data_IF_679320158726
#
_entry.id   IF_679320158726
#
_cell.length_a   1.000
_cell.length_b   1.000
_cell.length_c   1.000
_cell.angle_alpha   90.00
_cell.angle_beta   90.00
_cell.angle_gamma   90.00
#
_symmetry.space_group_name_H-M   'P 1'
#
loop_
_entity.id
_entity.type
_entity.pdbx_description
1 polymer ?
#
# COMPACT_ATOMS: atom_id res chain seq x y z
N UNK A 1 -12.14 1.43 22.95
CA UNK A 1 -10.38 0.41 23.08
C UNK A 1 -10.22 -0.01 24.08
N UNK A 2 -9.92 0.91 25.34
CA UNK A 2 -9.55 0.13 26.88
C UNK A 2 -10.27 -0.78 27.35
N UNK A 3 -11.74 -0.81 27.25
CA UNK A 3 -12.83 -2.16 27.96
C UNK A 3 -12.12 -3.22 27.15
N UNK A 4 -11.85 -3.03 25.76
CA UNK A 4 -11.71 -4.47 25.15
C UNK A 4 -9.79 -4.45 24.80
N UNK A 5 -8.99 -3.92 25.48
CA UNK A 5 -7.94 -3.52 25.91
C UNK A 5 -8.13 -4.60 27.55
N UNK A 6 -8.64 -4.04 28.05
CA UNK A 6 -8.65 -4.97 29.88
C UNK A 6 -9.04 -6.24 29.78
N UNK A 7 -10.87 -6.69 28.62
CA UNK A 7 -11.01 -7.79 28.33
C UNK A 7 -9.85 -8.86 28.00
N UNK A 8 -8.98 -8.21 27.13
CA UNK A 8 -7.72 -9.28 26.77
C UNK A 8 -6.24 -9.02 27.26
N UNK A 9 -6.39 -8.01 28.19
CA UNK A 9 -5.00 -8.60 28.98
C UNK A 9 -4.31 -7.61 28.56
N UNK A 10 -4.48 -6.66 27.46
CA UNK A 10 -3.41 -5.73 26.38
C UNK A 10 -2.71 -4.92 27.13
N UNK A 11 -1.72 -4.49 28.02
CA UNK A 11 -1.43 -3.32 28.37
C UNK A 11 -0.83 -2.15 26.99
N UNK A 12 -1.00 -0.57 27.85
CA UNK A 12 -1.33 0.31 26.19
C UNK A 12 0.21 0.17 26.25
N UNK A 13 1.55 0.16 26.64
CA UNK A 13 2.63 0.14 26.17
C UNK A 13 3.14 -1.04 24.99
N UNK A 14 2.50 -1.84 25.43
CA UNK A 14 2.36 -3.23 23.47
C UNK A 14 1.67 -2.64 22.48
N UNK A 15 0.69 -1.55 23.00
CA UNK A 15 -0.18 -0.96 21.40
C UNK A 15 0.26 -0.08 20.71
N UNK A 16 0.76 -0.18 19.47
CA UNK A 16 0.52 1.09 18.69
C UNK A 16 -0.47 1.36 17.99
N UNK A 17 -0.66 2.81 18.17
CA UNK A 17 -2.20 3.23 17.71
C UNK A 17 -1.90 4.36 16.28
N UNK A 18 -2.77 4.04 15.25
CA UNK A 18 -2.81 4.87 13.81
C UNK A 18 -4.34 5.68 14.01
N UNK A 19 -3.99 7.18 14.24
CA UNK A 19 -5.01 7.75 14.29
C UNK A 19 -5.91 8.28 13.20
N UNK A 20 -6.43 7.35 12.58
CA UNK A 20 -6.83 8.04 11.00
C UNK A 20 -8.12 9.03 11.09
N UNK A 21 -7.79 10.19 10.36
CA UNK A 21 -8.35 11.56 10.39
C UNK A 21 -8.37 11.97 8.75
N UNK A 22 -9.85 12.60 8.85
CA UNK A 22 -9.87 13.50 7.65
C UNK A 22 -9.08 14.72 7.16
N UNK A 23 -8.99 14.93 5.66
CA UNK A 23 -8.77 15.79 5.17
C UNK A 23 -9.31 16.94 5.38
N UNK A 24 -8.97 17.15 7.19
CA UNK A 24 -10.01 18.83 7.38
C UNK A 24 -9.40 19.38 8.60
N UNK A 25 -9.92 20.49 8.83
CA UNK A 25 -8.69 21.31 10.39
C UNK A 25 -9.46 20.60 11.17
N UNK A 26 -10.91 20.11 11.10
CA UNK A 26 -11.18 19.74 12.24
C UNK A 26 -10.95 17.90 12.50
N UNK A 27 -10.69 17.23 11.52
CA UNK A 27 -9.95 15.85 11.81
C UNK A 27 -9.02 15.82 12.36
N UNK A 28 -7.91 17.03 11.92
CA UNK A 28 -6.53 16.95 12.32
C UNK A 28 -6.65 17.27 13.87
N UNK A 29 -7.39 18.69 14.50
CA UNK A 29 -7.27 18.87 15.38
C UNK A 29 -7.79 18.12 16.05
N UNK A 30 -9.14 17.00 16.02
CA UNK A 30 -9.37 16.11 16.87
C UNK A 30 -8.87 14.94 16.99
N UNK A 31 -7.73 14.32 15.92
CA UNK A 31 -6.75 13.53 16.18
C UNK A 31 -5.81 13.83 17.24
N UNK A 32 -5.10 15.10 17.05
CA UNK A 32 -4.23 15.86 18.24
C UNK A 32 -4.67 15.49 19.41
N UNK A 33 -5.88 16.30 19.72
CA UNK A 33 -6.13 15.67 20.79
C UNK A 33 -6.45 14.24 21.52
N UNK A 34 -6.89 13.49 20.47
CA UNK A 34 -6.92 11.76 21.06
C UNK A 34 -5.37 11.31 21.19
N UNK A 35 -4.20 12.08 20.44
CA UNK A 35 -2.81 11.86 20.70
C UNK A 35 -2.22 11.98 21.72
N UNK A 36 -2.82 13.15 22.20
CA UNK A 36 -2.17 13.72 23.23
C UNK A 36 -2.68 12.81 25.15
N UNK A 37 -4.18 12.46 24.87
CA UNK A 37 -4.68 11.43 25.31
C UNK A 37 -3.85 10.04 25.76
N UNK A 38 -3.56 9.72 24.61
CA UNK A 38 -3.20 8.21 24.29
C UNK A 38 -1.44 8.38 24.75
N UNK A 39 -0.69 9.32 24.61
CA UNK A 39 0.88 9.42 24.61
C UNK A 39 0.75 9.69 26.55
N UNK A 40 -0.41 10.46 27.04
CA UNK A 40 -0.87 10.67 28.47
C UNK A 40 -1.31 9.41 28.98
N UNK A 41 -1.39 8.55 28.62
CA UNK A 41 -1.95 6.97 28.68
C UNK A 41 -0.89 6.02 28.59
N UNK A 42 -0.01 6.41 27.99
CA UNK A 42 1.53 5.50 28.23
C UNK A 42 1.46 4.61 26.83
N UNK A 43 0.51 4.76 25.78
CA UNK A 43 0.52 3.72 24.48
C UNK A 43 2.01 3.84 23.69
N UNK A 44 2.47 3.05 23.54
CA UNK A 44 3.96 3.10 22.76
C UNK A 44 4.75 3.62 21.72
N UNK A 45 2.94 3.78 21.33
CA UNK A 45 3.58 4.65 19.94
C UNK A 45 1.98 4.82 19.59
N UNK A 46 2.14 6.43 18.87
CA UNK A 46 0.93 6.87 18.32
C UNK A 46 1.44 7.89 17.13
N UNK A 47 0.30 7.77 16.05
CA UNK A 47 0.51 7.93 15.16
C UNK A 47 -0.25 8.60 14.35
N UNK A 48 -0.42 10.06 14.13
CA UNK A 48 -1.31 10.75 13.64
C UNK A 48 -2.08 10.27 11.61
N UNK A 49 -2.32 10.03 11.14
CA UNK A 49 -3.14 9.67 9.82
C UNK A 49 -3.46 10.11 9.16
N UNK A 50 -3.10 10.98 8.76
CA UNK A 50 -3.96 12.29 7.13
C UNK A 50 -4.39 11.43 6.25
N UNK A 51 -5.37 11.00 5.60
CA UNK A 51 -5.98 10.37 4.73
C UNK A 51 -6.71 11.03 4.11
N UNK A 52 -5.79 11.92 2.53
CA UNK A 52 -5.71 12.48 1.84
C UNK A 52 -7.04 12.66 1.14
N UNK A 53 -7.93 13.95 0.71
CA UNK A 53 -8.68 13.79 0.18
C UNK A 53 -10.21 13.08 0.93
N UNK A 54 -9.96 12.39 2.13
CA UNK A 54 -11.03 12.21 2.68
C UNK A 54 -11.81 12.91 3.30
N UNK A 55 -12.82 13.72 2.66
CA UNK A 55 -13.59 15.11 3.00
C UNK A 55 -14.77 15.04 2.70
N UNK A 56 -15.95 15.58 3.18
CA UNK A 56 -17.44 15.65 2.19
C UNK A 56 -17.49 16.75 1.41
N UNK A 57 -16.64 17.31 0.75
CA UNK A 57 -17.03 18.35 0.06
C UNK A 57 -17.38 18.03 -1.12
N UNK A 58 -17.24 17.09 -1.80
CA UNK A 58 -17.85 16.52 -3.15
C UNK A 58 -17.72 14.73 -2.73
N UNK A 59 -18.56 13.93 -3.90
CA UNK A 59 -18.71 12.49 -3.98
C UNK A 59 -17.29 12.43 -4.28
N UNK A 60 -16.42 13.04 -5.56
CA UNK A 60 -15.31 12.34 -5.98
C UNK A 60 -14.03 12.42 -4.90
N UNK A 61 -14.08 13.64 -4.13
CA UNK A 61 -13.06 13.58 -2.71
C UNK A 61 -13.19 12.25 -1.82
N UNK A 62 -13.92 12.31 -1.71
CA UNK A 62 -14.86 11.29 -1.09
C UNK A 62 -14.56 9.68 -1.36
N UNK A 63 -14.68 9.58 -2.56
CA UNK A 63 -14.27 8.60 -3.19
C UNK A 63 -13.19 8.23 -3.05
N UNK A 64 -12.05 9.04 -3.58
CA UNK A 64 -10.79 8.95 -3.74
C UNK A 64 -10.47 8.71 -2.08
N UNK A 65 -10.34 9.38 -0.96
CA UNK A 65 -10.00 9.59 -0.20
C UNK A 65 -10.40 8.05 0.55
N UNK A 66 -11.51 7.35 0.32
CA UNK A 66 -11.73 5.83 0.80
C UNK A 66 -10.18 5.02 0.00
N UNK A 67 -10.16 5.05 -1.21
CA UNK A 67 -9.07 4.92 -2.20
C UNK A 67 -7.93 4.73 -1.78
N UNK A 68 -7.28 6.30 -0.57
CA UNK A 68 -6.21 5.96 -0.28
C UNK A 68 -6.41 5.33 1.05
N UNK A 69 -7.23 5.49 1.48
CA UNK A 69 -7.71 4.66 2.90
C UNK A 69 -6.92 3.50 2.78
N UNK A 70 -7.98 2.27 1.95
CA UNK A 70 -7.81 1.26 1.57
C UNK A 70 -6.35 1.15 1.21
N UNK A 71 -5.91 2.09 0.33
CA UNK A 71 -4.33 1.67 -0.29
C UNK A 71 -3.23 1.71 1.23
N UNK A 72 -3.18 2.74 1.59
CA UNK A 72 -2.82 2.89 3.03
C UNK A 72 -2.63 1.74 3.90
N UNK A 73 -4.10 1.02 4.06
CA UNK A 73 -3.96 -0.08 5.13
C UNK A 73 -3.54 -1.02 4.63
N UNK A 74 -3.67 -1.57 3.35
CA UNK A 74 -2.72 -2.25 2.95
C UNK A 74 -0.95 -2.36 2.84
N UNK A 75 -0.76 -1.36 2.55
CA UNK A 75 0.94 -0.94 2.53
C UNK A 75 1.07 -1.47 3.81
N UNK A 76 0.52 -0.95 5.21
CA UNK A 76 0.58 -1.08 6.30
C UNK A 76 0.48 -2.49 6.66
N UNK A 77 -0.17 -2.95 6.76
CA UNK A 77 -0.26 -4.70 7.10
C UNK A 77 0.87 -5.51 6.37
N UNK A 78 1.37 -5.20 5.12
CA UNK A 78 1.87 -5.53 4.31
C UNK A 78 4.11 -4.98 4.98
N UNK A 79 3.65 -3.83 5.83
CA UNK A 79 5.03 -3.69 6.33
C UNK A 79 4.95 -4.82 7.27
N UNK A 80 3.95 -4.55 8.53
CA UNK A 80 3.91 -5.21 9.56
C UNK A 80 3.61 -6.90 9.49
N UNK A 81 3.90 -7.81 9.63
CA UNK A 81 3.59 -9.32 9.42
C UNK A 81 3.22 -9.93 10.88
N UNK A 82 4.17 -9.24 11.80
CA UNK A 82 4.08 -9.56 13.62
C UNK A 82 3.43 -9.40 14.42
N UNK A 83 2.69 -7.95 13.87
CA UNK A 83 1.51 -7.42 14.99
C UNK A 83 -0.10 -8.22 14.63
N UNK A 84 -0.66 -7.58 15.41
CA UNK A 84 -2.24 -8.42 15.34
C UNK A 84 -3.03 -6.72 14.80
N UNK A 85 -3.76 -6.68 14.08
CA UNK A 85 -4.29 -5.50 13.20
C UNK A 85 -5.49 -5.48 13.94
N UNK A 86 -5.94 -4.60 14.77
CA UNK A 86 -7.30 -4.37 15.42
C UNK A 86 -8.03 -2.78 15.06
N UNK A 87 -8.98 -2.98 14.02
CA UNK A 87 -9.64 -1.80 13.57
C UNK A 87 -10.73 -1.66 14.70
N UNK A 88 -10.70 -0.47 15.01
CA UNK A 88 -11.69 0.20 16.02
C UNK A 88 -12.55 1.44 15.51
N UNK A 89 -13.76 0.99 14.85
CA UNK A 89 -14.82 1.38 13.58
C UNK A 89 -15.75 2.24 14.63
N UNK A 90 -15.45 2.78 16.10
CA UNK A 90 -16.46 3.44 16.97
C UNK A 90 -16.58 4.99 17.06
N UNK A 91 -15.79 5.22 16.18
CA UNK A 91 -15.96 7.10 15.77
C UNK A 91 -15.21 7.24 14.83
N UNK A 92 -15.60 8.28 14.14
CA UNK A 92 -16.04 9.23 12.43
C UNK A 92 -17.04 9.16 12.20
N UNK A 93 -17.39 9.33 11.17
CA UNK A 93 -18.65 9.46 9.63
C UNK A 93 -18.99 8.21 9.76
N UNK A 94 -20.60 7.67 9.18
CA UNK A 94 -20.85 6.29 9.58
C UNK A 94 -20.58 5.87 8.24
N UNK A 95 -20.43 6.86 6.67
CA UNK A 95 -19.75 5.77 5.68
C UNK A 95 -18.46 5.44 5.51
N UNK A 96 -18.00 6.32 6.59
CA UNK A 96 -16.43 5.72 6.81
C UNK A 96 -16.20 4.31 7.48
N UNK A 97 -16.86 4.58 8.76
CA UNK A 97 -17.02 2.87 9.81
C UNK A 97 -17.39 2.16 8.81
N UNK A 98 -18.74 2.62 7.95
CA UNK A 98 -18.80 1.41 7.32
C UNK A 98 -17.75 0.35 5.98
N UNK A 99 -17.39 1.50 5.46
CA UNK A 99 -16.45 0.93 4.38
C UNK A 99 -14.98 0.26 5.05
N UNK A 100 -14.71 0.99 6.21
CA UNK A 100 -13.42 0.15 7.09
C UNK A 100 -13.83 -0.77 7.80
N UNK A 101 -15.23 -1.22 8.05
CA UNK A 101 -15.62 -2.68 8.70
C UNK A 101 -15.58 -3.28 7.33
N UNK A 102 -15.73 -3.12 6.39
CA UNK A 102 -15.52 -3.97 5.03
C UNK A 102 -13.97 -4.43 4.49
N UNK A 103 -13.40 -2.81 5.03
CA UNK A 103 -11.94 -3.44 4.86
C UNK A 103 -11.71 -4.37 6.05
N UNK A 104 -11.64 -3.70 6.84
CA UNK A 104 -11.36 -4.86 8.35
C UNK A 104 -11.69 -6.53 7.89
N UNK A 105 -12.88 -6.75 7.21
CA UNK A 105 -12.59 -8.46 6.44
C UNK A 105 -11.64 -8.66 6.34
N UNK A 106 -11.27 -7.62 5.13
CA UNK A 106 -9.54 -8.32 4.25
C UNK A 106 -8.32 -8.31 5.44
N UNK A 107 -8.29 -7.02 6.21
CA UNK A 107 -6.99 -6.86 6.51
C UNK A 107 -6.88 -7.47 8.35
N UNK A 108 -8.22 -6.85 8.77
CA UNK A 108 -8.22 -6.77 10.39
C UNK A 108 -7.78 -8.30 11.00
N UNK A 109 -7.31 -8.37 12.08
CA UNK A 109 -7.72 -9.50 12.65
C UNK A 109 -8.56 -9.72 13.75
N UNK A 110 -9.12 -8.29 14.08
CA UNK A 110 -10.18 -8.01 15.07
C UNK A 110 -10.60 -7.05 14.55
N UNK A 111 -12.30 -6.73 14.51
CA UNK A 111 -12.57 -5.36 14.50
C UNK A 111 -13.57 -5.15 15.58
N UNK A 112 -13.68 -4.01 16.15
CA UNK A 112 -14.15 -3.18 17.51
C UNK A 112 -14.92 -2.45 16.91
N UNK A 113 -15.89 -2.28 18.04
CA UNK A 113 -17.38 -1.27 17.89
C UNK A 113 -17.87 -1.21 19.04
N UNK A 114 -18.12 0.40 19.21
CA UNK A 114 -18.90 0.47 20.81
C UNK A 114 -20.06 1.47 20.82
N UNK A 115 -21.23 0.40 21.17
CA UNK A 115 -22.43 1.04 20.98
C UNK A 115 -22.59 2.55 21.54
N UNK A 116 -23.33 3.40 21.09
CA UNK A 116 -23.26 4.84 21.57
C UNK A 116 -24.40 3.85 22.73
N UNK A 117 -23.91 5.05 23.83
CA UNK A 117 -24.99 4.71 25.47
C UNK A 117 -24.33 2.94 25.70
N UNK A 118 -24.11 2.67 25.06
CA UNK A 118 -23.95 0.68 25.56
C UNK A 118 -22.32 1.32 26.77
N UNK A 119 -22.11 0.40 27.55
CA UNK A 119 -20.84 -0.21 28.40
C UNK A 119 -19.39 -1.10 27.63
N UNK A 120 -20.27 -2.00 26.36
CA UNK A 120 -19.57 -3.31 26.17
C UNK A 120 -19.32 -3.09 24.92
N UNK A 121 -17.95 -3.61 24.83
CA UNK A 121 -17.45 -3.67 23.15
C UNK A 121 -17.66 -4.66 22.63
N UNK A 122 -18.13 -4.56 21.67
CA UNK A 122 -18.81 -5.79 20.44
C UNK A 122 -17.62 -5.86 19.45
N UNK A 123 -16.95 -7.19 19.26
CA UNK A 123 -16.49 -7.76 18.22
C UNK A 123 -17.25 -8.01 16.79
N UNK A 124 -16.77 -7.29 15.77
CA UNK A 124 -17.39 -7.45 14.67
C UNK A 124 -17.32 -9.09 13.97
N UNK A 125 -18.23 -10.22 13.93
CA UNK A 125 -17.75 -11.49 13.16
C UNK A 125 -16.93 -10.93 11.71
N UNK A 126 -15.51 -11.66 11.39
CA UNK A 126 -15.61 -11.44 10.18
C UNK A 126 -16.28 -11.84 9.09
N UNK A 127 -16.89 -11.62 7.80
CA UNK A 127 -17.42 -12.12 6.86
C UNK A 127 -16.58 -13.43 6.27
N UNK A 128 -17.27 -14.41 6.18
CA UNK A 128 -16.27 -15.21 5.47
C UNK A 128 -16.21 -15.21 3.56
N UNK A 129 -16.05 -13.86 3.29
CA UNK A 129 -16.01 -13.37 2.09
C UNK A 129 -14.53 -13.74 1.55
N UNK A 130 -14.71 -14.70 0.08
CA UNK A 130 -13.54 -14.76 -0.74
C UNK A 130 -13.80 -14.11 -2.16
N UNK A 131 -12.89 -13.16 -2.42
CA UNK A 131 -13.17 -12.49 -3.69
C UNK A 131 -12.94 -13.51 -4.84
N UNK A 132 -13.35 -13.71 -5.96
CA UNK A 132 -12.82 -14.53 -7.02
C UNK A 132 -12.13 -13.42 -7.95
N UNK A 133 -11.91 -11.79 -7.64
CA UNK A 133 -11.70 -11.06 -9.06
C UNK A 133 -10.00 -11.01 -8.86
N UNK A 134 -9.23 -11.79 -8.22
CA UNK A 134 -7.88 -12.41 -8.62
C UNK A 134 -7.65 -12.79 -9.79
N UNK A 135 -8.55 -13.63 -10.14
CA UNK A 135 -8.79 -14.29 -11.84
C UNK A 135 -8.70 -12.83 -13.01
N UNK A 136 -10.20 -12.31 -12.42
CA UNK A 136 -10.26 -11.29 -13.53
C UNK A 136 -9.37 -9.89 -13.70
N UNK A 137 -8.40 -9.51 -12.53
CA UNK A 137 -7.32 -9.03 -12.67
C UNK A 137 -6.32 -9.57 -13.27
N UNK A 138 -5.98 -10.77 -12.80
CA UNK A 138 -4.89 -11.56 -13.60
C UNK A 138 -5.03 -11.80 -15.40
N UNK A 139 -6.50 -12.06 -15.49
CA UNK A 139 -6.37 -11.88 -16.76
C UNK A 139 -5.99 -10.35 -17.44
N UNK A 140 -6.20 -9.29 -17.01
CA UNK A 140 -6.21 -7.65 -17.11
C UNK A 140 -4.89 -7.14 -16.32
N UNK A 141 -3.73 -7.75 -15.95
CA UNK A 141 -2.95 -7.41 -15.25
C UNK A 141 -2.66 -6.31 -15.64
N UNK A 142 -1.95 -6.36 -16.63
CA UNK A 142 -1.24 -4.96 -17.09
C UNK A 142 -1.74 -3.66 -17.09
N UNK A 143 -3.49 -3.80 -17.34
CA UNK A 143 -4.15 -2.78 -17.44
C UNK A 143 -4.56 -2.19 -16.02
N UNK A 144 -4.64 -3.36 -15.20
CA UNK A 144 -5.02 -2.57 -13.86
C UNK A 144 -4.02 -2.27 -13.25
N UNK A 145 -3.02 -2.42 -13.71
CA UNK A 145 -1.01 -2.11 -13.40
C UNK A 145 -0.64 -0.44 -13.75
N UNK A 146 -1.24 -0.70 -15.00
CA UNK A 146 -1.28 0.96 -15.32
C UNK A 146 -2.40 2.05 -14.38
N UNK A 147 -3.50 1.34 -14.38
CA UNK A 147 -4.19 2.01 -13.42
C UNK A 147 -3.65 2.05 -12.02
N UNK A 148 -3.45 1.76 -11.41
CA UNK A 148 -2.59 1.69 -10.29
C UNK A 148 -1.32 2.25 -10.32
N UNK A 149 -0.56 2.69 -11.40
CA UNK A 149 0.19 3.51 -11.55
C UNK A 149 -0.03 5.28 -11.95
N UNK A 150 -1.48 5.02 -12.50
CA UNK A 150 -1.75 6.56 -13.41
C UNK A 150 -0.66 6.56 -14.94
N UNK A 151 -0.57 5.11 -15.26
CA UNK A 151 0.07 4.96 -16.53
C UNK A 151 -1.48 5.23 -17.47
N UNK A 152 -1.23 6.41 -18.51
CA UNK A 152 -2.61 6.42 -19.49
C UNK A 152 -2.73 4.90 -20.18
N UNK A 153 -3.86 4.65 -20.20
CA UNK A 153 -4.94 3.65 -21.05
C UNK A 153 -5.33 3.75 -22.09
N UNK A 154 -5.29 3.38 -23.50
CA UNK A 154 -5.83 3.65 -24.98
C UNK A 154 -7.30 3.52 -24.39
N UNK A 155 -7.75 2.25 -23.75
CA UNK A 155 -8.85 2.03 -23.52
C UNK A 155 -9.23 1.52 -22.50
N UNK A 156 -10.07 2.32 -21.74
CA UNK A 156 -10.79 1.48 -20.35
C UNK A 156 -12.19 0.50 -20.17
N UNK A 157 -12.72 0.04 -21.90
CA UNK A 157 -13.56 -0.63 -21.86
C UNK A 157 -13.57 -2.43 -21.48
N UNK A 158 -12.52 -2.70 -21.39
CA UNK A 158 -12.34 -4.25 -20.92
C UNK A 158 -12.09 -4.25 -19.47
N UNK A 159 -11.83 -3.21 -18.83
CA UNK A 159 -11.99 -2.98 -17.09
C UNK A 159 -13.42 -3.19 -16.52
N UNK A 160 -13.32 -3.53 -15.39
CA UNK A 160 -15.13 -3.72 -14.70
C UNK A 160 -15.11 -2.21 -14.20
N UNK A 161 -16.22 -1.77 -14.59
CA UNK A 161 -16.88 -0.53 -14.68
C UNK A 161 -17.20 -0.30 -12.97
N UNK A 162 -17.18 -1.12 -11.93
CA UNK A 162 -17.34 -1.09 -10.69
C UNK A 162 -15.65 -1.04 -9.84
N UNK A 163 -14.98 -1.14 -10.96
CA UNK A 163 -13.66 -0.82 -10.26
C UNK A 163 -12.77 0.04 -10.60
N UNK A 164 -12.77 0.10 -12.01
CA UNK A 164 -12.32 1.75 -12.25
C UNK A 164 -13.78 2.21 -13.04
N UNK A 165 -13.31 3.46 -12.66
CA UNK A 165 -13.93 4.64 -13.72
C UNK A 165 -13.14 6.37 -13.76
N UNK A 166 -13.13 6.80 -15.07
CA UNK A 166 -12.30 7.64 -15.71
C UNK A 166 -10.75 7.43 -14.81
N UNK A 167 -10.42 6.05 -15.42
CA UNK A 167 -9.26 5.75 -15.49
C UNK A 167 -8.16 5.65 -14.16
N UNK A 168 -9.09 5.45 -12.59
CA UNK A 168 -8.94 5.65 -11.71
C UNK A 168 -9.32 4.07 -11.05
N UNK A 169 -8.81 3.71 -9.73
CA UNK A 169 -9.69 2.32 -8.90
C UNK A 169 -10.81 3.32 -8.29
N UNK A 170 -12.21 3.08 -8.19
CA UNK A 170 -13.18 3.21 -7.31
C UNK A 170 -12.60 2.53 -5.86
N UNK A 171 -13.31 3.12 -4.62
CA UNK A 171 -12.89 2.60 -3.55
C UNK A 171 -12.72 1.12 -3.54
N UNK A 172 -13.83 0.39 -4.03
CA UNK A 172 -13.94 -1.17 -4.20
C UNK A 172 -12.80 -1.64 -5.44
N UNK A 173 -12.42 -1.15 -6.30
CA UNK A 173 -11.30 -1.76 -7.02
C UNK A 173 -10.12 -1.28 -6.57
N UNK A 174 -9.76 -0.25 -6.09
CA UNK A 174 -8.47 -0.39 -4.75
C UNK A 174 -8.74 -1.34 -4.07
N UNK A 175 -9.57 -2.21 -3.14
CA UNK A 175 -9.20 -3.06 -2.24
C UNK A 175 -9.10 -4.52 -2.95
N UNK A 176 -9.78 -4.90 -4.01
CA UNK A 176 -9.61 -5.57 -4.77
C UNK A 176 -8.50 -6.18 -6.06
N UNK A 177 -7.70 -4.86 -6.36
CA UNK A 177 -5.97 -4.39 -6.71
C UNK A 177 -5.19 -4.81 -5.86
N UNK A 178 -5.69 -4.36 -4.43
CA UNK A 178 -4.64 -4.51 -3.47
C UNK A 178 -4.52 -6.26 -3.03
N UNK A 179 -5.75 -6.59 -2.77
CA UNK A 179 -5.91 -8.11 -2.14
C UNK A 179 -5.04 -9.15 -3.54
N UNK A 180 -5.34 -8.62 -5.14
CA UNK A 180 -5.06 -9.06 -5.99
C UNK A 180 -3.60 -9.20 -6.35
N UNK A 181 -3.43 -8.12 -5.67
CA UNK A 181 -1.82 -7.82 -6.15
C UNK A 181 -0.68 -8.98 -5.09
N UNK A 182 -1.62 -9.25 -3.49
CA UNK A 182 -0.70 -9.69 -2.25
C UNK A 182 -0.61 -11.18 -3.04
N UNK A 183 -1.03 -11.83 -4.17
CA UNK A 183 -1.02 -12.93 -4.38
C UNK A 183 -0.30 -12.50 -5.86
N UNK A 184 -0.47 -11.82 -6.52
CA UNK A 184 0.24 -11.88 -8.22
C UNK A 184 1.57 -11.35 -8.43
N UNK A 185 2.09 -10.47 -7.10
CA UNK A 185 3.56 -10.20 -7.23
C UNK A 185 4.78 -10.98 -6.57
N UNK A 186 3.84 -12.12 -6.08
CA UNK A 186 4.58 -12.90 -5.46
C UNK A 186 4.93 -14.42 -6.76
N UNK A 187 4.18 -14.33 -7.68
CA UNK A 187 4.58 -15.37 -7.96
C UNK A 187 5.27 -15.56 -9.13
N UNK A 188 5.68 -14.17 -9.73
CA UNK A 188 7.02 -14.52 -10.98
C UNK A 188 7.24 -12.38 -10.43
N UNK A 189 8.43 -12.29 -11.47
CA UNK A 189 8.75 -11.40 -11.43
C UNK A 189 8.01 -10.51 -12.93
N UNK A 190 7.52 -9.65 -12.89
CA UNK A 190 6.89 -8.07 -14.40
C UNK A 190 7.39 -7.44 -15.25
N UNK A 191 7.63 -7.01 -16.17
CA UNK A 191 7.67 -6.16 -16.98
C UNK A 191 7.38 -5.21 -16.83
N UNK A 192 8.13 -4.45 -17.26
CA UNK A 192 7.30 -2.91 -16.64
C UNK A 192 6.29 -2.55 -17.80
N UNK A 193 5.28 -1.61 -17.47
CA UNK A 193 4.05 -1.33 -17.92
C UNK A 193 4.14 0.50 -19.00
N UNK A 194 5.65 0.50 -18.41
CA UNK A 194 5.44 2.33 -18.99
C UNK A 194 6.86 2.24 -19.79
N UNK A 195 6.98 2.44 -20.82
CA UNK A 195 7.42 2.71 -22.33
C UNK A 195 8.78 3.27 -21.78
N UNK A 196 9.28 4.19 -20.94
CA UNK A 196 10.46 5.03 -20.58
C UNK A 196 11.08 3.85 -19.50
N UNK A 197 10.32 2.74 -18.77
CA UNK A 197 11.19 1.93 -17.89
C UNK A 197 11.18 0.63 -18.55
N UNK A 198 12.15 0.09 -18.57
CA UNK A 198 12.42 -0.68 -19.82
C UNK A 198 13.44 -1.94 -18.67
N UNK A 199 12.94 -3.36 -18.58
CA UNK A 199 13.22 -4.30 -18.09
C UNK A 199 13.76 -4.82 -19.49
N UNK A 200 15.05 -5.11 -19.01
CA UNK A 200 15.87 -5.97 -20.24
C UNK A 200 15.88 -7.78 -19.65
N UNK A 201 16.11 -8.24 -20.98
CA UNK A 201 16.11 -9.64 -20.86
C UNK A 201 17.28 -10.28 -19.62
N UNK A 202 18.11 -9.25 -19.63
CA UNK A 202 19.58 -9.04 -19.10
C UNK A 202 19.09 -9.46 -17.20
N UNK A 203 18.15 -8.79 -16.97
CA UNK A 203 17.26 -8.74 -15.73
C UNK A 203 16.60 -9.94 -15.77
N UNK A 204 15.72 -10.21 -16.64
CA UNK A 204 14.74 -11.39 -16.09
C UNK A 204 15.76 -12.58 -16.14
N UNK A 205 16.93 -12.70 -16.95
CA UNK A 205 17.36 -13.56 -16.68
C UNK A 205 18.13 -13.76 -15.06
N UNK A 206 18.63 -12.62 -14.48
CA UNK A 206 19.18 -12.35 -13.30
C UNK A 206 18.11 -12.67 -12.41
N UNK A 207 16.93 -12.70 -12.45
CA UNK A 207 15.97 -12.89 -11.53
C UNK A 207 15.16 -14.38 -11.73
N UNK A 208 15.51 -14.97 -12.58
CA UNK A 208 15.16 -16.30 -12.89
C UNK A 208 14.86 -17.32 -11.91
N UNK A 209 15.75 -17.73 -11.29
CA UNK A 209 16.16 -18.53 -9.95
C UNK A 209 15.67 -18.01 -8.68
N UNK A 210 15.19 -16.89 -8.89
CA UNK A 210 14.72 -16.21 -7.71
C UNK A 210 12.84 -17.11 -7.04
N UNK A 211 13.00 -17.81 -6.01
CA UNK A 211 12.07 -18.49 -5.93
C UNK A 211 11.24 -17.85 -4.55
N UNK A 212 11.79 -16.78 -3.77
CA UNK A 212 11.48 -16.33 -2.71
C UNK A 212 10.33 -15.74 -3.26
N UNK A 213 8.62 -15.55 -2.65
CA UNK A 213 8.08 -14.96 -2.99
C UNK A 213 7.87 -13.03 -2.47
N UNK A 214 8.60 -13.41 -1.43
CA UNK A 214 8.60 -11.81 -0.79
C UNK A 214 9.88 -11.10 -1.19
N UNK A 215 11.16 -11.75 -1.74
CA UNK A 215 11.99 -11.23 -2.72
C UNK A 215 11.22 -10.18 -4.03
N UNK A 216 10.37 -11.81 -4.68
CA UNK A 216 9.70 -11.81 -5.99
C UNK A 216 8.83 -10.29 -6.24
N UNK A 217 7.93 -10.39 -4.67
CA UNK A 217 7.13 -8.87 -4.26
C UNK A 217 8.12 -7.65 -4.41
N UNK A 218 9.55 -7.89 -3.72
CA UNK A 218 10.08 -6.09 -3.95
C UNK A 218 10.46 -6.15 -4.67
N UNK A 219 11.05 -6.71 -5.68
CA UNK A 219 11.40 -6.52 -6.96
C UNK A 219 10.36 -5.85 -7.81
N UNK A 220 9.14 -6.41 -8.08
CA UNK A 220 7.53 -5.64 -8.59
C UNK A 220 7.68 -4.30 -8.17
N UNK A 221 7.73 -4.13 -6.51
CA UNK A 221 7.44 -2.93 -6.15
C UNK A 221 8.55 -1.98 -6.50
N UNK A 222 9.34 -2.24 -6.78
CA UNK A 222 11.31 -1.42 -7.09
C UNK A 222 10.93 -1.04 -8.71
N UNK A 223 10.30 -2.33 -9.24
CA UNK A 223 10.10 -1.62 -10.97
C UNK A 223 8.66 -0.72 -10.90
N UNK A 224 7.66 -0.76 -9.87
CA UNK A 224 6.66 0.10 -9.74
C UNK A 224 7.21 1.66 -9.54
N UNK A 225 8.01 1.52 -8.27
CA UNK A 225 8.55 3.04 -7.60
C UNK A 225 9.71 3.25 -8.63
N UNK A 226 10.33 2.88 -9.64
CA UNK A 226 11.12 3.63 -10.99
C UNK A 226 9.94 3.77 -11.65
N UNK A 227 9.06 3.21 -12.23
CA UNK A 227 7.96 3.63 -12.71
C UNK A 227 7.11 5.08 -12.78
N UNK A 228 7.01 5.38 -11.03
CA UNK A 228 6.37 6.54 -10.32
C UNK A 228 7.70 7.68 -10.44
N UNK A 229 8.91 7.06 -10.32
CA UNK A 229 10.03 7.96 -10.24
C UNK A 229 10.45 8.77 -11.75
N UNK A 230 9.86 7.90 -12.67
CA UNK A 230 9.98 8.66 -14.13
C UNK A 230 8.70 9.56 -14.65
N UNK A 231 7.76 8.85 -14.15
CA UNK A 231 6.80 9.76 -14.03
C UNK A 231 6.43 10.94 -13.91
N UNK A 232 7.15 11.29 -12.60
CA UNK A 232 7.24 12.54 -11.50
C UNK A 232 8.37 12.95 -12.60
N UNK A 233 9.09 12.80 -12.97
CA UNK A 233 10.35 13.39 -13.04
C UNK A 233 11.39 13.21 -12.39
N UNK A 234 11.83 12.44 -11.34
CA UNK A 234 12.61 12.51 -10.19
C UNK A 234 12.07 12.90 -8.94
N UNK A 235 10.84 13.51 -8.91
CA UNK A 235 10.22 14.08 -7.76
C UNK A 235 9.61 12.67 -6.90
N UNK A 236 9.49 11.67 -6.93
CA UNK A 236 8.92 10.68 -6.05
C UNK A 236 9.94 9.47 -6.14
N UNK A 237 11.40 9.88 -5.37
CA UNK A 237 12.33 9.15 -5.24
C UNK A 237 12.28 8.59 -4.11
N UNK A 238 11.15 7.56 -3.69
CA UNK A 238 11.07 7.04 -2.00
C UNK A 238 12.70 6.93 -1.60
N UNK A 239 12.63 6.91 -0.11
CA UNK A 239 13.34 5.85 0.74
C UNK A 239 13.85 4.72 0.59
N UNK A 240 12.89 4.04 -0.03
CA UNK A 240 12.89 2.46 0.06
C UNK A 240 13.71 2.13 -1.42
N UNK A 241 13.86 3.11 -2.52
CA UNK A 241 14.15 2.77 -3.91
C UNK A 241 15.90 3.09 -3.75
N UNK A 242 15.65 4.73 -2.92
CA UNK A 242 17.11 5.34 -3.51
C UNK A 242 17.81 5.22 -5.04
N UNK A 243 17.10 5.58 -5.42
CA UNK A 243 17.92 5.35 -6.78
C UNK A 243 18.50 6.15 -7.08
N UNK A 244 20.23 6.67 -7.26
CA UNK A 244 21.14 7.30 -7.47
C UNK A 244 21.65 6.80 -8.57
N UNK A 245 23.29 7.28 -8.90
CA UNK A 245 23.91 7.20 -9.61
C UNK A 245 24.88 6.55 -9.29
N UNK A 246 25.79 5.58 -9.95
CA UNK A 246 26.32 4.50 -8.94
C UNK A 246 27.93 5.26 -9.19
N UNK A 247 28.92 5.25 -7.95
CA UNK A 247 29.84 5.61 -7.73
C UNK A 247 31.01 5.04 -8.25
N UNK A 248 32.41 5.74 -8.81
CA UNK A 248 33.49 4.86 -9.62
C UNK A 248 33.06 4.33 -10.55
N UNK A 249 33.67 3.49 -11.01
CA UNK A 249 34.32 2.38 -12.38
C UNK A 249 33.10 1.55 -12.60
N UNK A 250 31.86 1.51 -13.48
CA UNK A 250 30.93 0.36 -12.77
C UNK A 250 30.38 0.56 -14.40
N UNK A 251 29.91 -0.74 -14.70
CA UNK A 251 28.77 -1.00 -16.41
C UNK A 251 27.84 -0.11 -16.57
N UNK A 252 27.16 -0.13 -14.80
CA UNK A 252 25.94 1.05 -15.07
C UNK A 252 25.89 2.26 -14.63
N UNK A 253 24.41 2.78 -14.77
CA UNK A 253 24.82 4.44 -14.60
C UNK A 253 24.24 4.51 -13.01
N UNK A 254 23.40 3.72 -13.05
CA UNK A 254 22.46 4.07 -11.74
C UNK A 254 22.19 2.73 -11.02
N UNK A 255 21.62 3.04 -9.71
CA UNK A 255 21.27 1.89 -9.13
C UNK A 255 20.14 2.29 -8.11
N UNK A 256 19.42 1.37 -7.37
CA UNK A 256 18.55 1.45 -6.78
C UNK A 256 18.29 -0.43 -5.44
N UNK A 257 17.82 0.44 -4.24
CA UNK A 257 17.51 -0.82 -3.41
C UNK A 257 16.89 -1.67 -4.18
N UNK A 258 17.08 -3.27 -4.18
CA UNK A 258 15.92 -4.36 -4.09
C UNK A 258 15.74 -4.69 -2.82
N UNK A 259 16.59 -4.62 -2.08
CA UNK A 259 16.34 -5.20 -0.63
C UNK A 259 17.35 -4.85 0.30
N UNK A 260 17.64 -4.29 1.43
CA UNK A 260 18.47 -3.75 2.42
C UNK A 260 18.70 -4.70 3.57
N UNK A 261 18.26 -6.18 3.75
CA UNK A 261 18.69 -7.21 5.00
C UNK A 261 20.17 -7.90 4.69
N UNK A 262 20.72 -8.44 5.60
CA UNK A 262 22.04 -9.35 5.42
C UNK A 262 22.08 -10.31 4.13
N UNK A 263 21.46 -9.96 3.30
CA UNK A 263 22.12 -10.78 1.78
C UNK A 263 21.41 -9.25 0.85
N UNK A 264 21.95 -8.35 1.14
CA UNK A 264 21.15 -7.18 0.81
C UNK A 264 21.56 -7.13 -1.33
N UNK A 265 20.86 -7.06 -1.53
CA UNK A 265 20.59 -6.69 -3.72
C UNK A 265 20.74 -5.34 -4.00
N UNK A 266 21.03 -4.95 -5.17
CA UNK A 266 21.11 -3.93 -5.78
C UNK A 266 20.40 -4.24 -7.00
N UNK A 267 19.15 -3.47 -7.88
CA UNK A 267 19.30 -3.13 -9.21
C UNK A 267 19.82 -2.32 -10.06
N UNK A 268 20.59 -2.47 -10.60
CA UNK A 268 21.34 -2.04 -11.60
C UNK A 268 20.87 -1.36 -12.82
N UNK A 269 20.58 -0.28 -13.19
CA UNK A 269 20.07 0.48 -14.13
C UNK A 269 21.17 1.40 -15.07
N UNK A 270 20.23 1.25 -16.21
CA UNK A 270 21.24 2.71 -17.21
C UNK A 270 20.47 3.04 -17.64
N UNK A 271 20.56 4.64 -17.79
CA UNK A 271 19.80 5.82 -18.63
C UNK A 271 20.26 6.47 -20.22
N UNK A 272 19.60 5.99 -20.57
CA UNK A 272 19.77 6.43 -22.00
C UNK A 272 18.50 7.11 -22.58
N UNK A 273 19.00 8.16 -23.64
CA UNK A 273 17.63 8.52 -24.06
C UNK A 273 16.46 8.98 -23.66
N UNK A 274 16.71 9.52 -21.96
CA UNK A 274 15.71 9.57 -21.38
C UNK A 274 14.65 8.81 -21.02
N UNK A 275 15.38 7.29 -21.09
CA UNK A 275 14.77 6.35 -20.79
C UNK A 275 15.63 5.57 -19.45
N UNK A 276 15.21 4.58 -18.58
CA UNK A 276 15.62 3.62 -17.39
C UNK A 276 15.34 2.27 -18.07
N UNK A 277 16.99 1.70 -18.22
CA UNK A 277 16.95 0.38 -18.20
C UNK A 277 17.22 -0.35 -17.19
N UNK A 278 16.54 -1.51 -16.46
CA UNK A 278 16.82 -2.23 -15.76
C UNK A 278 17.40 -3.29 -16.23
N UNK A 279 18.79 -3.46 -15.94
CA UNK A 279 19.56 -4.26 -16.66
C UNK A 279 19.84 -5.44 -15.70
N UNK A 280 19.85 -5.21 -14.38
CA UNK A 280 20.59 -6.95 -13.46
C UNK A 280 20.16 -6.61 -12.04
N UNK A 281 20.10 -7.59 -11.35
CA UNK A 281 19.77 -7.82 -10.13
C UNK A 281 21.61 -8.15 -9.25
N UNK A 282 21.94 -7.49 -8.47
CA UNK A 282 23.42 -7.84 -8.76
C UNK A 282 23.79 -8.00 -6.79
N UNK A 283 24.93 -8.37 -6.50
CA UNK A 283 25.27 -7.65 -5.16
C UNK A 283 25.42 -6.35 -4.59
N UNK A 284 25.27 -6.09 -3.41
CA UNK A 284 25.69 -4.55 -3.30
C UNK A 284 26.86 -4.72 -3.28
N UNK A 285 27.52 -3.27 -3.44
CA UNK A 285 29.19 -3.09 -3.50
C UNK A 285 29.62 -2.81 -2.46
N UNK A 286 28.92 -2.71 -1.27
CA UNK A 286 29.87 -2.56 0.07
C UNK A 286 29.25 -3.20 0.72
#
# INVERSE_FOLDING_TARGET
MLTWQHKNKIENKDCFCYLIHTDTVFGDLAAQLVEEWLVANKYQGVQLQKIESLNTDNLLSFENGLSHLAKWAFELKNSDTYSQFIFNIAGGFKSVSGFTQVLGTFLADTTIYKFEGGNEVLEVPKLPIVWGETEAIRNNFDLYRKVSLGVPLDTYSILNPLWVKNGRFTPWGQIAWENAKQIIYKEQVYRSVYEDVKVTDGFMESVENLKDGSRIWLINERIDDLIAFKMSNGKHNFRRLDYKRVLGSHPYTHECDAWADGSAKRIYCNEREGKIFVEILGNSLH
#
